data_IF_312102386854
#
_entry.id   IF_312102386854
#
_cell.length_a   1.000
_cell.length_b   1.000
_cell.length_c   1.000
_cell.angle_alpha   90.00
_cell.angle_beta   90.00
_cell.angle_gamma   90.00
#
_symmetry.space_group_name_H-M   'P 1'
#
loop_
_entity.id
_entity.type
_entity.pdbx_description
1 polymer ?
#
# COMPACT_ATOMS: atom_id res chain seq x y z
N UNK A 1 -6.34 -19.64 13.75
CA UNK A 1 -5.28 -19.89 13.48
C UNK A 1 -4.63 -18.77 12.64
N UNK A 2 -5.46 -17.90 12.09
CA UNK A 2 -5.07 -16.50 10.53
C UNK A 2 -4.71 -15.67 12.14
N UNK A 3 -5.49 -15.01 12.91
CA UNK A 3 -4.81 -14.38 13.95
C UNK A 3 -3.71 -14.34 14.37
N UNK A 4 -3.32 -16.01 14.75
CA UNK A 4 -2.60 -15.77 15.66
C UNK A 4 -0.80 -15.79 14.49
N UNK A 5 -1.16 -16.53 13.53
CA UNK A 5 -0.15 -16.38 12.12
C UNK A 5 0.47 -14.63 11.91
N UNK A 6 -0.93 -14.29 11.93
CA UNK A 6 -0.87 -12.51 11.67
C UNK A 6 0.13 -11.78 12.65
N UNK A 7 -0.75 -12.04 14.17
CA UNK A 7 -0.17 -11.22 15.35
C UNK A 7 1.57 -11.53 15.10
N UNK A 8 2.01 -12.90 14.75
CA UNK A 8 3.33 -13.10 15.10
C UNK A 8 4.03 -12.38 13.46
N UNK A 9 3.53 -12.66 12.40
CA UNK A 9 3.89 -11.80 11.27
C UNK A 9 4.43 -10.23 11.66
N UNK A 10 3.17 -9.44 12.28
CA UNK A 10 3.41 -8.29 12.73
C UNK A 10 4.46 -8.42 13.92
N UNK A 11 4.71 -8.73 14.53
CA UNK A 11 5.61 -8.48 15.66
C UNK A 11 7.11 -9.00 15.60
N UNK A 12 7.26 -9.64 14.27
CA UNK A 12 8.39 -10.06 13.33
C UNK A 12 8.67 -8.60 12.86
N UNK A 13 7.69 -7.72 11.84
CA UNK A 13 7.73 -6.92 11.10
C UNK A 13 7.49 -5.39 12.35
N UNK A 14 7.23 -5.61 13.04
CA UNK A 14 7.32 -4.11 13.71
C UNK A 14 8.49 -4.08 14.94
N UNK A 15 9.32 -4.11 14.29
CA UNK A 15 10.62 -4.24 14.93
C UNK A 15 11.26 -2.37 15.34
N UNK A 16 12.59 -2.47 15.98
CA UNK A 16 13.14 -1.17 15.55
C UNK A 16 13.31 -0.25 14.44
N UNK A 17 13.29 -1.33 13.37
CA UNK A 17 14.00 -0.56 11.90
C UNK A 17 12.04 0.22 11.80
N UNK A 18 11.13 -0.51 11.94
CA UNK A 18 9.96 -0.20 11.56
C UNK A 18 9.51 1.28 12.45
N UNK A 19 10.01 1.31 13.45
CA UNK A 19 10.35 2.14 14.89
C UNK A 19 10.87 3.44 14.24
N UNK A 20 12.23 3.28 13.55
CA UNK A 20 12.52 4.13 12.82
C UNK A 20 12.51 4.91 11.82
N UNK A 21 11.83 3.99 10.78
CA UNK A 21 11.18 4.35 9.87
C UNK A 21 9.78 5.29 9.74
N UNK A 22 9.02 5.14 10.95
CA UNK A 22 7.76 5.71 11.83
C UNK A 22 8.13 7.43 11.92
N UNK A 23 9.23 7.40 12.53
CA UNK A 23 10.08 8.48 12.83
C UNK A 23 10.42 9.42 11.81
N UNK A 24 10.95 9.03 11.14
CA UNK A 24 11.22 9.33 9.54
C UNK A 24 10.13 10.21 8.77
N UNK A 25 9.17 9.10 8.77
CA UNK A 25 7.81 9.39 7.76
C UNK A 25 7.18 10.45 8.90
N UNK A 26 7.50 10.49 9.94
CA UNK A 26 6.71 11.88 10.88
C UNK A 26 7.82 13.13 10.88
N UNK A 27 9.10 12.93 10.64
CA UNK A 27 10.14 14.33 10.43
C UNK A 27 9.68 14.65 8.51
N UNK A 28 9.42 13.72 7.80
CA UNK A 28 8.97 14.24 6.12
C UNK A 28 7.41 14.86 6.36
N UNK A 29 6.76 14.53 7.30
CA UNK A 29 5.53 14.78 7.27
C UNK A 29 5.40 16.14 8.30
N UNK A 30 6.39 16.47 8.65
CA UNK A 30 6.48 17.54 9.61
C UNK A 30 7.23 18.76 8.82
N UNK A 31 8.37 18.69 7.62
CA UNK A 31 8.91 18.98 6.88
C UNK A 31 7.91 19.74 6.23
N UNK A 32 6.74 18.74 5.31
CA UNK A 32 6.28 18.86 4.24
C UNK A 32 4.69 19.88 5.05
N UNK A 33 4.57 20.04 5.93
CA UNK A 33 3.58 20.76 6.70
C UNK A 33 3.61 22.37 6.67
N UNK A 34 5.00 22.78 6.43
CA UNK A 34 5.68 24.37 6.35
C UNK A 34 4.35 24.31 5.28
N UNK A 35 4.59 24.26 4.47
CA UNK A 35 4.21 24.43 2.96
C UNK A 35 2.81 24.73 3.10
N UNK A 36 1.90 24.07 3.76
CA UNK A 36 0.47 23.92 4.10
C UNK A 36 -0.23 25.03 4.60
N UNK A 37 0.55 26.80 4.23
CA UNK A 37 -0.36 27.54 4.93
C UNK A 37 -1.68 28.02 4.35
N UNK A 38 -2.11 27.49 3.44
CA UNK A 38 -3.72 27.80 3.13
C UNK A 38 -4.45 25.72 3.33
N UNK A 39 -5.11 25.95 4.40
CA UNK A 39 -6.13 25.02 4.49
C UNK A 39 -7.69 24.96 3.68
N UNK A 40 -7.12 24.20 2.81
CA UNK A 40 -7.83 24.46 1.33
C UNK A 40 -8.67 22.92 1.46
N UNK A 41 -9.33 22.78 1.26
CA UNK A 41 -9.76 21.28 0.76
C UNK A 41 -8.89 20.28 -0.27
N UNK A 42 -8.27 21.21 -1.30
CA UNK A 42 -7.42 20.73 -2.33
C UNK A 42 -6.50 20.54 -1.26
N UNK A 43 -5.93 21.13 -0.38
CA UNK A 43 -4.12 21.19 -0.19
C UNK A 43 -4.24 19.93 0.60
N UNK A 44 -5.42 19.92 1.75
CA UNK A 44 -5.45 18.64 2.64
C UNK A 44 -5.40 17.45 2.13
N UNK A 45 -6.01 17.22 1.14
CA UNK A 45 -6.38 15.56 -0.36
C UNK A 45 -5.00 15.74 -0.51
N UNK A 46 -4.18 16.57 -1.21
CA UNK A 46 -2.78 16.09 -1.51
C UNK A 46 -1.85 15.91 -0.70
N UNK A 47 -2.25 16.46 0.43
CA UNK A 47 -1.52 16.23 1.67
C UNK A 47 -1.58 14.52 2.53
N UNK A 48 -2.60 14.23 2.40
CA UNK A 48 -3.24 12.64 2.26
C UNK A 48 -2.46 12.08 1.16
N UNK A 49 -2.49 12.03 0.04
CA UNK A 49 -1.86 11.59 -0.89
C UNK A 49 -0.65 11.15 -0.93
N UNK A 50 -0.11 12.58 0.13
CA UNK A 50 1.60 12.27 0.06
C UNK A 50 1.56 11.00 1.07
N UNK A 51 1.33 11.04 1.97
CA UNK A 51 1.13 10.13 3.59
C UNK A 51 0.62 8.48 2.82
N UNK A 52 -0.42 8.88 1.75
CA UNK A 52 -0.98 7.06 0.90
C UNK A 52 0.46 6.66 0.41
N UNK A 53 1.14 7.90 -0.40
CA UNK A 53 2.55 6.81 -0.63
C UNK A 53 3.62 6.78 -0.19
N UNK A 54 3.98 7.54 1.01
CA UNK A 54 4.73 6.86 2.59
C UNK A 54 3.87 5.77 2.94
N UNK A 55 2.89 5.54 3.11
CA UNK A 55 2.39 4.20 2.93
C UNK A 55 2.88 3.02 2.48
N UNK A 56 2.50 3.31 1.09
CA UNK A 56 3.38 2.68 0.22
C UNK A 56 4.69 2.42 0.06
N UNK A 57 5.48 3.16 0.65
CA UNK A 57 6.93 3.25 0.80
C UNK A 57 6.99 1.68 2.08
N UNK A 58 6.44 2.13 2.93
CA UNK A 58 6.35 1.09 3.80
C UNK A 58 5.85 -0.36 3.50
N UNK A 59 4.69 -0.37 3.02
CA UNK A 59 3.59 -1.81 2.69
C UNK A 59 5.01 -2.42 1.95
N UNK A 60 6.07 -1.53 0.84
CA UNK A 60 6.55 -1.97 -0.23
C UNK A 60 8.17 -2.78 1.09
N UNK A 61 8.28 -2.23 2.11
CA UNK A 61 9.60 -2.84 2.79
C UNK A 61 9.40 -3.75 3.52
N UNK A 62 7.98 -3.55 4.19
CA UNK A 62 7.38 -4.81 4.73
C UNK A 62 7.23 -5.89 4.19
N UNK A 63 7.01 -5.93 2.64
CA UNK A 63 6.62 -6.95 2.03
C UNK A 63 7.99 -7.77 1.80
N UNK A 64 9.14 -7.54 1.72
CA UNK A 64 10.28 -7.89 1.34
C UNK A 64 10.41 -8.99 2.33
N UNK A 65 10.59 -8.52 3.52
CA UNK A 65 10.73 -9.73 4.86
C UNK A 65 9.24 -10.77 5.00
N UNK A 66 8.99 -10.65 3.98
CA UNK A 66 6.89 -11.38 4.24
C UNK A 66 7.01 -11.94 2.92
N UNK A 67 6.16 -11.34 2.28
CA UNK A 67 5.66 -11.97 1.35
C UNK A 67 6.43 -12.83 -0.28
N UNK A 68 7.53 -11.21 -0.44
CA UNK A 68 8.92 -12.01 -1.56
C UNK A 68 9.28 -12.70 -0.92
N UNK A 69 10.22 -12.79 0.21
CA UNK A 69 10.71 -13.41 1.11
C UNK A 69 10.54 -14.91 0.95
N UNK A 70 8.85 -14.95 1.68
CA UNK A 70 8.07 -16.25 1.51
C UNK A 70 7.86 -16.96 -0.32
N UNK A 71 7.41 -16.25 -1.12
CA UNK A 71 7.89 -16.50 -2.74
C UNK A 71 9.18 -17.01 -2.81
N UNK A 72 10.15 -16.31 -2.73
CA UNK A 72 11.29 -16.41 -2.96
C UNK A 72 11.86 -17.81 -2.80
N UNK A 73 11.24 -18.70 -1.37
CA UNK A 73 11.96 -19.53 -0.63
C UNK A 73 10.90 -20.48 -0.90
N UNK A 74 9.58 -20.53 -1.90
CA UNK A 74 9.21 -21.59 -2.53
C UNK A 74 8.40 -21.91 -1.81
N UNK A 75 7.87 -21.40 -0.27
CA UNK A 75 7.04 -21.35 0.80
C UNK A 75 5.76 -21.17 0.25
N UNK A 76 5.55 -20.50 -0.61
CA UNK A 76 3.59 -20.65 -1.12
C UNK A 76 3.63 -21.60 -1.71
N UNK A 77 4.35 -22.00 -2.47
CA UNK A 77 3.95 -23.22 -3.17
C UNK A 77 3.96 -24.85 -2.11
N UNK A 78 4.43 -24.53 -1.08
CA UNK A 78 4.56 -25.70 -0.05
C UNK A 78 3.24 -25.58 0.57
N UNK A 79 2.76 -24.54 1.26
CA UNK A 79 1.59 -24.07 1.91
C UNK A 79 0.25 -24.49 0.76
N UNK A 80 0.53 -24.38 -0.88
CA UNK A 80 -0.84 -24.63 -1.35
C UNK A 80 -0.84 -26.27 -1.56
N UNK A 81 0.19 -26.88 -1.92
CA UNK A 81 0.64 -28.03 -1.69
C UNK A 81 0.10 -29.03 -0.61
N UNK A 82 0.19 -27.90 0.44
CA UNK A 82 -0.91 -28.69 1.14
C UNK A 82 -2.41 -28.61 1.84
N UNK A 83 -2.97 -27.74 1.06
CA UNK A 83 -3.97 -27.53 0.76
C UNK A 83 -4.78 -25.97 1.40
N UNK A 84 -3.50 -25.44 1.88
CA UNK A 84 -3.49 -24.09 2.05
C UNK A 84 -4.18 -22.83 1.25
N UNK A 85 -5.66 -22.35 1.21
CA UNK A 85 -6.56 -21.75 0.22
C UNK A 85 -5.78 -20.74 -0.02
N UNK A 86 -5.70 -20.07 -1.15
CA UNK A 86 -4.97 -18.68 -2.06
C UNK A 86 -5.78 -17.57 -1.10
N UNK A 87 -7.33 -17.70 -0.72
CA UNK A 87 -8.14 -16.50 -0.01
C UNK A 87 -7.24 -16.58 0.97
N UNK A 88 -6.99 -17.51 1.87
CA UNK A 88 -6.79 -17.44 3.45
C UNK A 88 -4.89 -17.02 3.12
N UNK A 89 -4.05 -16.92 2.18
CA UNK A 89 -2.93 -16.25 2.09
C UNK A 89 -3.05 -14.95 1.32
N UNK A 90 -3.95 -14.64 0.92
CA UNK A 90 -4.48 -13.30 0.35
C UNK A 90 -4.85 -12.65 1.76
N UNK A 91 -5.46 -13.00 2.33
CA UNK A 91 -6.11 -12.21 3.35
C UNK A 91 -5.11 -11.98 4.37
N UNK A 92 -4.02 -12.97 5.13
CA UNK A 92 -2.98 -12.91 5.84
C UNK A 92 -2.15 -11.73 5.20
N UNK A 93 -1.70 -11.67 3.94
CA UNK A 93 -0.89 -11.01 3.93
C UNK A 93 -1.44 -9.56 3.25
N UNK A 94 -2.58 -9.73 3.04
CA UNK A 94 -3.80 -8.17 3.13
C UNK A 94 -3.39 -7.87 4.27
N UNK A 95 -3.68 -8.01 5.51
CA UNK A 95 -3.78 -7.62 6.84
C UNK A 95 -2.67 -7.09 7.58
N UNK A 96 -1.48 -8.61 7.26
CA UNK A 96 -0.03 -8.04 8.01
C UNK A 96 0.70 -6.83 7.09
N UNK A 97 0.41 -6.19 6.10
CA UNK A 97 1.07 -5.80 5.42
C UNK A 97 0.39 -3.59 5.14
N UNK A 98 -1.11 -3.98 5.54
CA UNK A 98 -2.05 -3.31 5.47
C UNK A 98 -1.65 -2.27 7.17
N UNK A 99 -1.49 -3.60 8.24
CA UNK A 99 -1.34 -3.04 9.43
C UNK A 99 -0.38 -2.75 9.53
N UNK A 100 0.20 -3.46 9.26
CA UNK A 100 2.61 -3.00 9.76
C UNK A 100 2.91 -1.61 9.53
N UNK A 101 2.09 -1.22 7.66
CA UNK A 101 2.50 0.02 7.05
C UNK A 101 1.51 1.05 7.90
N UNK A 102 0.54 0.44 8.28
CA UNK A 102 -0.42 1.63 9.18
C UNK A 102 -0.23 1.95 10.45
N UNK A 103 0.40 1.10 11.04
CA UNK A 103 0.96 0.93 12.56
C UNK A 103 1.74 2.43 12.28
N UNK A 104 2.57 1.55 11.49
CA UNK A 104 4.44 2.68 11.23
C UNK A 104 4.02 4.11 10.92
N UNK A 105 2.84 4.57 10.28
CA UNK A 105 2.32 5.66 9.24
C UNK A 105 1.73 6.05 10.92
N UNK A 106 1.23 5.76 11.85
CA UNK A 106 0.39 5.75 12.88
C UNK A 106 0.94 7.75 13.42
N UNK A 107 2.18 7.85 13.68
CA UNK A 107 2.49 8.88 14.53
C UNK A 107 2.08 10.14 13.35
N UNK A 108 2.89 9.93 11.51
CA UNK A 108 2.48 10.99 10.60
C UNK A 108 0.87 11.12 10.46
N UNK A 109 0.10 10.38 10.29
CA UNK A 109 -1.31 10.86 10.46
C UNK A 109 -2.25 11.46 12.06
N UNK A 110 -1.89 10.81 12.76
CA UNK A 110 -1.66 11.56 14.28
C UNK A 110 -1.36 13.07 13.80
N UNK A 111 -0.49 13.23 13.68
CA UNK A 111 0.75 14.90 13.24
C UNK A 111 -0.38 16.13 12.53
N UNK A 112 -0.89 14.87 11.12
CA UNK A 112 -1.39 15.42 9.79
C UNK A 112 -2.84 15.95 10.41
N UNK A 113 -3.55 14.92 11.15
CA UNK A 113 -5.05 15.32 11.63
C UNK A 113 -5.07 16.63 12.49
N UNK A 114 -4.25 16.25 13.29
CA UNK A 114 -4.06 17.80 13.92
C UNK A 114 -4.06 18.93 13.50
N UNK A 115 -3.02 19.15 12.39
CA UNK A 115 -2.33 20.06 11.85
C UNK A 115 -3.52 20.54 11.36
N UNK A 116 -4.34 19.67 9.97
CA UNK A 116 -4.94 20.11 8.75
C UNK A 116 -6.55 19.70 9.10
N UNK A 117 -6.94 19.13 10.80
CA UNK A 117 -8.49 18.76 10.84
C UNK A 117 -9.04 18.05 9.61
N UNK A 118 -8.52 16.76 9.27
CA UNK A 118 -9.33 16.43 8.45
C UNK A 118 -10.39 15.69 8.60
N UNK A 119 -11.27 15.99 7.84
CA UNK A 119 -12.79 15.30 7.90
C UNK A 119 -12.55 13.70 8.12
N UNK A 120 -14.00 13.40 8.06
CA UNK A 120 -14.41 11.59 8.13
C UNK A 120 -14.30 11.31 6.70
N UNK A 121 -15.16 12.06 5.35
CA UNK A 121 -14.40 11.62 4.14
C UNK A 121 -12.83 11.29 3.91
N UNK A 122 -12.23 12.29 3.93
CA UNK A 122 -10.62 12.64 3.74
C UNK A 122 -10.14 11.62 4.48
N UNK A 123 -10.41 10.67 5.86
CA UNK A 123 -9.44 9.67 5.88
C UNK A 123 -10.14 8.49 5.69
N UNK A 124 -11.61 8.29 5.41
CA UNK A 124 -12.27 7.13 4.38
C UNK A 124 -11.27 7.00 3.02
N UNK A 125 -10.93 8.32 2.65
CA UNK A 125 -10.60 8.35 1.32
C UNK A 125 -9.03 7.73 1.51
N UNK A 126 -8.26 8.17 2.47
CA UNK A 126 -6.86 7.77 2.73
C UNK A 126 -7.07 5.96 3.39
N UNK A 127 -7.89 5.77 3.63
CA UNK A 127 -7.56 3.78 4.15
C UNK A 127 -8.29 3.18 2.70
N UNK A 128 -9.21 3.57 2.07
CA UNK A 128 -9.31 2.71 1.00
C UNK A 128 -8.16 3.48 -0.18
N UNK A 129 -7.60 4.23 0.15
CA UNK A 129 -6.63 4.40 -1.04
C UNK A 129 -5.12 3.29 -0.64
N UNK A 130 -5.40 3.18 0.67
CA UNK A 130 -4.33 2.47 1.53
C UNK A 130 -4.39 0.91 1.26
N UNK A 131 -5.74 0.70 1.05
CA UNK A 131 -5.99 -1.14 0.87
C UNK A 131 -5.83 -1.29 -0.72
N UNK A 132 -6.46 -0.11 -1.49
CA UNK A 132 -6.38 -0.95 -3.13
C UNK A 132 -4.80 -0.92 -3.40
N UNK A 133 -3.64 -0.05 -2.76
CA UNK A 133 -1.98 0.28 -2.60
C UNK A 133 -1.84 -1.43 -2.33
N UNK A 134 -1.95 -1.59 -1.40
CA UNK A 134 -1.63 -3.04 -0.45
C UNK A 134 -2.39 -4.28 -1.09
N UNK A 135 -3.60 -4.29 -2.11
CA UNK A 135 -4.32 -5.46 -2.96
C UNK A 135 -3.26 -5.27 -3.81
N UNK A 136 -2.82 -4.55 -4.72
CA UNK A 136 -2.15 -3.92 -6.53
C UNK A 136 -0.68 -4.45 -5.77
N UNK A 137 -0.15 -4.14 -4.61
CA UNK A 137 1.24 -4.71 -4.03
C UNK A 137 1.26 -6.40 -4.30
N UNK A 138 0.51 -6.81 -3.39
CA UNK A 138 0.42 -8.26 -3.04
C UNK A 138 -0.18 -8.88 -4.51
N UNK A 139 -1.08 -8.83 -5.26
CA UNK A 139 -1.39 -8.77 -6.77
C UNK A 139 0.03 -8.62 -7.62
N UNK A 140 0.69 -7.92 -7.62
CA UNK A 140 1.57 -7.90 -8.16
C UNK A 140 2.94 -8.54 -8.11
N UNK A 141 3.51 -8.56 -6.90
CA UNK A 141 4.64 -10.14 -5.98
C UNK A 141 3.98 -11.13 -6.65
N UNK A 142 2.48 -11.39 -6.46
CA UNK A 142 2.05 -13.02 -6.34
C UNK A 142 2.03 -13.17 -8.17
N UNK A 143 1.85 -12.06 -8.89
CA UNK A 143 2.20 -12.66 -10.45
C UNK A 143 3.23 -12.88 -11.10
N UNK A 144 4.14 -12.13 -10.04
CA UNK A 144 5.88 -11.96 -10.57
C UNK A 144 6.42 -13.57 -10.57
N UNK A 145 6.38 -14.49 -11.23
CA UNK A 145 7.10 -15.33 -11.64
C UNK A 145 8.76 -15.81 -11.20
N UNK A 146 9.16 -14.66 -12.05
CA UNK A 146 10.98 -14.22 -12.49
C UNK A 146 11.48 -13.48 -10.93
N UNK A 147 12.06 -14.28 -9.76
CA UNK A 147 12.66 -13.88 -8.82
C UNK A 147 13.38 -12.46 -9.10
N UNK A 148 14.52 -12.60 -9.84
CA UNK A 148 15.39 -11.24 -10.38
C UNK A 148 15.05 -10.29 -10.76
N UNK A 149 13.31 -10.35 -11.22
CA UNK A 149 12.54 -9.16 -11.56
C UNK A 149 12.10 -8.64 -10.26
N UNK A 150 11.77 -8.84 -9.08
CA UNK A 150 10.95 -8.32 -7.82
C UNK A 150 11.76 -7.07 -7.67
N UNK A 151 13.43 -6.52 -7.75
CA UNK A 151 13.26 -5.14 -7.60
C UNK A 151 12.69 -4.38 -8.57
N UNK A 152 12.40 -4.82 -9.93
CA UNK A 152 10.95 -3.95 -10.28
C UNK A 152 10.08 -3.53 -9.98
N UNK A 153 9.50 -4.53 -9.25
CA UNK A 153 8.09 -4.14 -8.39
C UNK A 153 7.92 -2.66 -7.74
N UNK A 154 9.36 -2.84 -7.28
CA UNK A 154 9.30 -1.39 -6.69
C UNK A 154 8.75 -0.16 -7.31
N UNK A 155 9.70 -0.24 -8.60
CA UNK A 155 9.45 0.71 -9.94
C UNK A 155 7.84 0.73 -10.57
N UNK A 156 7.45 -0.19 -10.12
CA UNK A 156 6.21 -0.28 -10.69
C UNK A 156 4.96 0.26 -10.39
N UNK A 157 5.46 0.08 -9.11
CA UNK A 157 4.23 0.23 -7.96
C UNK A 157 4.30 1.85 -7.98
N UNK A 158 5.73 2.52 -7.72
CA UNK A 158 6.01 3.81 -7.42
C UNK A 158 5.15 4.56 -8.82
N UNK A 159 4.92 3.87 -9.94
CA UNK A 159 5.05 4.47 -11.40
C UNK A 159 3.15 4.33 -11.01
N UNK A 160 2.72 3.23 -10.76
CA UNK A 160 1.43 3.57 -10.32
C UNK A 160 0.96 4.47 -9.50
N UNK A 161 1.44 4.62 -8.42
CA UNK A 161 1.12 5.68 -7.57
C UNK A 161 1.28 7.15 -8.01
N UNK A 162 2.30 7.42 -8.99
CA UNK A 162 2.36 8.83 -9.93
C UNK A 162 1.37 8.87 -10.47
N UNK A 163 1.05 7.84 -11.41
CA UNK A 163 -0.37 8.04 -12.53
C UNK A 163 -1.42 7.63 -11.74
N UNK A 164 -1.83 7.26 -11.13
CA UNK A 164 -2.89 7.74 -10.05
C UNK A 164 -2.96 9.31 -9.67
N UNK A 165 -1.42 10.23 -8.81
CA UNK A 165 -1.53 10.87 -8.43
C UNK A 165 -1.76 12.20 -9.86
N UNK A 166 -1.13 12.13 -11.05
CA UNK A 166 -1.09 13.22 -12.06
C UNK A 166 -2.70 12.83 -12.47
N UNK A 167 -3.42 11.77 -13.11
CA UNK A 167 -4.32 11.34 -13.64
C UNK A 167 -5.33 12.28 -12.26
N UNK A 168 -5.42 11.82 -11.40
CA UNK A 168 -6.53 12.50 -10.46
C UNK A 168 -6.28 13.97 -10.42
N UNK A 169 -5.35 14.42 -10.53
CA UNK A 169 -5.14 16.19 -10.43
C UNK A 169 -5.51 16.59 -11.70
N UNK A 170 -5.20 16.23 -12.68
CA UNK A 170 -5.24 16.70 -14.03
C UNK A 170 -7.24 17.14 -13.92
N UNK A 171 -8.05 15.61 -13.48
CA UNK A 171 -9.45 15.62 -13.68
C UNK A 171 -9.59 16.64 -12.78
N UNK A 172 -9.34 16.98 -11.76
CA UNK A 172 -9.08 17.91 -10.56
C UNK A 172 -9.46 19.76 -11.37
N UNK A 173 -8.06 19.67 -12.07
CA UNK A 173 -7.69 20.95 -12.77
C UNK A 173 -9.26 21.39 -13.69
N UNK A 174 -9.24 19.73 -14.33
CA UNK A 174 -10.39 20.46 -15.60
C UNK A 174 -11.55 20.61 -15.39
N UNK A 175 -11.91 19.64 -14.08
CA UNK A 175 -13.26 20.28 -13.86
C UNK A 175 -13.45 20.81 -12.50
N UNK A 176 -12.66 20.84 -11.61
CA UNK A 176 -13.15 21.78 -10.11
C UNK A 176 -13.63 20.96 -9.44
N UNK A 177 -14.08 19.78 -9.95
CA UNK A 177 -15.01 19.13 -8.83
C UNK A 177 -14.47 17.80 -7.79
N UNK A 178 -14.12 17.84 -6.37
CA UNK A 178 -13.70 16.92 -5.88
C UNK A 178 -14.36 15.73 -5.84
N UNK A 179 -14.99 15.24 -6.21
CA UNK A 179 -16.24 14.27 -6.20
C UNK A 179 -15.65 13.76 -7.52
N UNK A 180 -14.94 14.31 -9.04
CA UNK A 180 -14.88 13.35 -9.91
C UNK A 180 -13.11 12.94 -9.90
N UNK A 181 -12.20 14.07 -8.80
CA UNK A 181 -11.27 13.58 -8.83
C UNK A 181 -11.06 12.33 -7.66
N UNK A 182 -11.79 11.98 -6.35
CA UNK A 182 -11.71 10.94 -5.51
C UNK A 182 -12.64 9.64 -6.94
N UNK A 183 -13.56 9.80 -7.70
CA UNK A 183 -14.17 8.93 -8.11
C UNK A 183 -13.03 8.31 -9.51
N UNK A 184 -12.74 9.05 -10.14
CA UNK A 184 -11.34 8.71 -10.84
C UNK A 184 -9.87 8.40 -10.06
N UNK A 185 -9.81 9.03 -9.52
CA UNK A 185 -8.63 7.78 -8.45
C UNK A 185 -9.11 6.41 -8.24
N UNK A 186 -9.97 6.33 -7.75
CA UNK A 186 -10.38 5.12 -7.01
C UNK A 186 -10.71 4.16 -8.45
N UNK A 187 -11.37 4.45 -9.91
CA UNK A 187 -11.37 3.65 -10.96
C UNK A 187 -10.14 3.43 -11.08
N UNK A 188 -9.03 4.01 -11.71
CA UNK A 188 -7.81 3.62 -11.70
C UNK A 188 -7.16 2.80 -11.23
N UNK A 189 -7.24 2.75 -9.76
CA UNK A 189 -6.86 2.05 -8.87
C UNK A 189 -7.56 0.67 -8.89
N UNK A 190 -9.14 0.53 -8.89
CA UNK A 190 -9.80 -0.64 -8.84
C UNK A 190 -9.52 -1.17 -10.24
N UNK A 191 -9.51 -0.68 -11.73
CA UNK A 191 -9.37 -1.05 -12.79
C UNK A 191 -7.58 -1.71 -12.63
N UNK A 192 -6.70 -0.96 -12.27
CA UNK A 192 -5.22 -1.64 -11.92
C UNK A 192 -5.03 -3.07 -11.16
N UNK A 193 -6.39 -2.78 -9.87
CA UNK A 193 -6.11 -4.57 -9.09
C UNK A 193 -6.91 -5.24 -10.06
N UNK A 194 -7.90 -5.37 -11.12
CA UNK A 194 -8.57 -6.20 -11.32
C UNK A 194 -7.49 -6.65 -12.75
N UNK A 195 -6.82 -5.58 -13.39
CA UNK A 195 -5.84 -5.48 -14.23
C UNK A 195 -4.90 -7.24 -14.06
N UNK A 196 -4.32 -6.97 -12.65
CA UNK A 196 -3.31 -7.74 -12.27
C UNK A 196 -4.04 -8.86 -12.09
N UNK A 197 -5.08 -9.06 -11.29
CA UNK A 197 -5.56 -10.10 -10.63
C UNK A 197 -6.27 -10.94 -11.36
N UNK A 198 -6.77 -10.54 -12.32
CA UNK A 198 -7.60 -11.57 -14.02
C UNK A 198 -5.97 -12.09 -14.45
N UNK A 199 -4.76 -11.42 -14.56
CA UNK A 199 -3.64 -12.06 -15.02
C UNK A 199 -2.73 -12.90 -13.52
N UNK A 200 -3.55 -13.22 -12.82
CA UNK A 200 -2.72 -13.85 -11.62
C UNK A 200 -3.51 -15.21 -11.01
N UNK A 201 -2.77 -16.27 -11.98
CA UNK A 201 -3.84 -17.53 -12.06
C UNK A 201 -2.43 -18.37 -10.61
N UNK A 202 -3.47 -19.53 -10.37
CA UNK A 202 -3.43 -20.27 -9.13
C UNK A 202 -1.27 -20.81 -9.75
N UNK A 203 -1.08 -21.36 -10.67
CA UNK A 203 0.26 -21.55 -11.40
C UNK A 203 1.31 -20.36 -10.76
N UNK A 204 0.80 -19.27 -11.38
CA UNK A 204 1.69 -17.90 -11.09
C UNK A 204 2.29 -17.57 -9.79
N UNK A 205 0.79 -17.53 -8.76
CA UNK A 205 1.00 -17.78 -7.47
C UNK A 205 2.30 -18.57 -6.86
N UNK A 206 2.38 -19.96 -7.09
CA UNK A 206 3.01 -21.19 -6.81
C UNK A 206 4.60 -20.91 -6.98
N UNK A 207 4.48 -20.54 -8.81
CA UNK A 207 5.81 -20.78 -9.87
C UNK A 207 6.82 -19.86 -9.46
N UNK A 208 7.76 -20.20 -8.69
CA UNK A 208 9.06 -19.33 -9.05
C UNK A 208 10.42 -19.73 -9.37
N UNK A 209 11.37 -19.12 -10.29
CA UNK A 209 12.69 -19.08 -10.65
C UNK A 209 13.36 -17.89 -10.56
N UNK A 210 14.31 -18.06 -11.11
CA UNK A 210 15.82 -17.47 -11.09
C UNK A 210 15.84 -16.96 -12.41
#
# INVERSE_FOLDING_TARGET
MVLKLIGLDLKKILDKNALLMGFFGLIFSFLSSASIEKNTSLARLMGLEGLALLFLVFALEFSKGTLQEDKSRKKLEFLLANGVSIKFLLEKYFVTLFFSSLITLLPSLIFFAFKTSIGVLEFLNFLLTAGLYTSFLILKILNTENMNKMAGIQKKTFLLGGLVLIASTNIYIFTSVIKLYLIGKFLILIFANIFVAVNTSKERIAVTYF
#
